data_IF_041472350211
#
_entry.id   IF_041472350211
#
_cell.length_a   1.000
_cell.length_b   1.000
_cell.length_c   1.000
_cell.angle_alpha   90.00
_cell.angle_beta   90.00
_cell.angle_gamma   90.00
#
_symmetry.space_group_name_H-M   'P 1'
#
loop_
_entity.id
_entity.type
_entity.pdbx_description
1 polymer ?
#
# COMPACT_ATOMS: atom_id res chain seq x y z
N UNK A 1 -0.97 -15.63 17.09
CA UNK A 1 -0.06 -15.04 17.09
C UNK A 1 -0.69 -14.85 15.38
N UNK A 2 -0.52 -13.42 14.96
CA UNK A 2 -0.59 -12.97 13.34
C UNK A 2 0.23 -13.74 12.45
N UNK A 3 -0.52 -13.55 11.31
CA UNK A 3 -0.10 -14.49 10.34
C UNK A 3 0.71 -12.99 9.45
N UNK A 4 1.73 -13.13 8.53
CA UNK A 4 1.72 -12.53 7.42
C UNK A 4 0.27 -11.34 7.03
N UNK A 5 -0.20 -12.78 6.23
CA UNK A 5 -1.19 -12.43 5.27
C UNK A 5 -2.16 -11.52 5.99
N UNK A 6 -2.32 -12.15 7.30
CA UNK A 6 -3.41 -11.15 7.89
C UNK A 6 -3.16 -9.54 8.43
N UNK A 7 -2.40 -8.96 8.40
CA UNK A 7 -1.61 -8.26 8.70
C UNK A 7 -2.24 -7.34 7.45
N UNK A 8 -1.39 -7.69 6.09
CA UNK A 8 -2.28 -7.09 4.55
C UNK A 8 -3.68 -7.35 4.60
N UNK A 9 -4.07 -8.38 4.69
CA UNK A 9 -5.77 -8.20 4.68
C UNK A 9 -5.88 -6.93 5.43
N UNK A 10 -5.55 -6.77 6.64
CA UNK A 10 -6.76 -5.94 7.51
C UNK A 10 -5.62 -4.01 6.85
N UNK A 11 -4.64 -4.38 6.00
CA UNK A 11 -4.28 -2.64 6.09
C UNK A 11 -4.91 -2.20 4.44
N UNK A 12 -4.60 -3.60 3.39
CA UNK A 12 -5.61 -3.27 2.28
C UNK A 12 -7.70 -3.24 2.40
N UNK A 13 -7.98 -3.40 3.57
CA UNK A 13 -9.25 -3.59 3.90
C UNK A 13 -10.15 -2.27 3.63
N UNK A 14 -9.23 -1.07 4.10
CA UNK A 14 -9.41 0.02 4.15
C UNK A 14 -9.62 0.34 2.51
N UNK A 15 -10.78 0.84 2.01
CA UNK A 15 -10.19 0.79 0.38
C UNK A 15 -10.10 2.34 -0.36
N UNK A 16 -9.97 3.44 0.76
CA UNK A 16 -9.15 4.19 0.27
C UNK A 16 -7.73 4.19 0.36
N UNK A 17 -6.94 3.57 1.40
CA UNK A 17 -5.93 2.81 1.51
C UNK A 17 -4.92 1.77 0.44
N UNK A 18 -5.90 1.08 0.29
CA UNK A 18 -6.07 0.41 -0.99
C UNK A 18 -5.91 1.02 -2.02
N UNK A 19 -6.92 1.92 -2.53
CA UNK A 19 -6.84 2.94 -3.85
C UNK A 19 -5.60 3.75 -3.71
N UNK A 20 -5.04 3.71 -2.59
CA UNK A 20 -3.38 4.76 -3.03
C UNK A 20 -2.72 3.85 -3.19
N UNK A 21 -2.64 1.91 -2.51
CA UNK A 21 -1.65 1.13 -2.88
C UNK A 21 -1.89 1.37 -4.78
N UNK A 22 -3.01 0.74 -4.97
CA UNK A 22 -3.25 0.49 -6.45
C UNK A 22 -2.57 1.66 -6.94
N UNK A 23 -2.58 2.02 -6.90
CA UNK A 23 -2.24 3.38 -7.84
C UNK A 23 -0.86 3.82 -8.43
N UNK A 24 -0.02 3.47 -6.64
CA UNK A 24 1.13 3.40 -6.79
C UNK A 24 1.67 2.33 -7.55
N UNK A 25 1.04 1.11 -7.56
CA UNK A 25 1.66 -0.47 -8.88
C UNK A 25 1.30 0.25 -9.84
N UNK A 26 0.36 1.00 -10.02
CA UNK A 26 -0.03 1.23 -11.53
C UNK A 26 0.68 2.45 -12.66
N UNK A 27 0.90 3.25 -11.29
CA UNK A 27 1.79 4.58 -11.92
C UNK A 27 2.52 4.41 -11.92
N UNK A 28 3.50 3.96 -10.59
CA UNK A 28 4.72 3.92 -10.41
C UNK A 28 5.02 5.13 -9.65
N UNK A 29 5.96 5.26 -8.98
CA UNK A 29 6.55 6.13 -7.96
C UNK A 29 5.78 7.62 -8.05
N UNK A 30 4.93 8.16 -6.74
CA UNK A 30 4.13 9.59 -6.66
C UNK A 30 4.53 10.16 -5.59
N UNK A 31 4.29 11.48 -5.75
CA UNK A 31 5.14 12.10 -4.63
C UNK A 31 3.15 12.22 -3.68
N UNK A 32 3.45 13.05 -2.32
CA UNK A 32 2.33 12.90 -1.66
C UNK A 32 1.03 13.85 -2.43
N UNK A 33 1.95 14.64 -2.77
CA UNK A 33 1.22 15.81 -3.09
C UNK A 33 0.18 15.21 -4.74
N UNK A 34 0.80 14.52 -5.44
CA UNK A 34 -0.31 13.74 -6.69
C UNK A 34 -1.06 12.55 -6.26
N UNK A 35 -0.61 12.32 -4.72
CA UNK A 35 -1.79 10.55 -4.20
C UNK A 35 -2.35 11.75 -3.85
N UNK A 36 -2.26 13.11 -3.15
CA UNK A 36 -3.43 14.20 -2.68
C UNK A 36 -4.74 14.08 -3.30
N UNK A 37 -4.08 15.00 -4.87
CA UNK A 37 -4.95 15.13 -5.86
C UNK A 37 -5.77 14.25 -6.12
N UNK A 38 -5.51 12.82 -6.29
CA UNK A 38 -6.27 12.10 -6.89
C UNK A 38 -6.91 11.08 -6.47
N UNK A 39 -7.00 11.18 -4.72
CA UNK A 39 -7.54 10.42 -3.03
C UNK A 39 -8.74 10.91 -3.09
N UNK A 40 -9.31 12.29 -3.35
CA UNK A 40 -10.52 12.52 -2.83
C UNK A 40 -10.43 13.01 -1.43
N UNK A 41 -9.37 12.74 -0.84
CA UNK A 41 -9.49 13.31 1.09
C UNK A 41 -7.88 14.14 1.34
N UNK A 42 -7.82 14.43 2.42
CA UNK A 42 -7.15 15.35 2.78
C UNK A 42 -5.56 14.70 2.73
N UNK A 43 -4.46 15.68 2.54
CA UNK A 43 -3.23 15.47 2.37
C UNK A 43 -3.02 14.60 4.19
N UNK A 44 -3.49 15.53 5.11
CA UNK A 44 -3.32 14.56 6.29
C UNK A 44 -3.48 13.07 6.61
N UNK A 45 -4.91 12.76 5.95
CA UNK A 45 -5.63 11.94 5.92
C UNK A 45 -4.25 11.04 4.66
N UNK A 46 -3.87 10.72 3.50
CA UNK A 46 -3.56 10.47 2.88
C UNK A 46 -1.91 10.14 3.36
N UNK A 47 -1.31 10.73 4.13
CA UNK A 47 -0.12 10.76 4.95
C UNK A 47 0.02 9.79 5.97
N UNK A 48 -1.21 9.75 6.30
CA UNK A 48 -1.54 8.68 7.30
C UNK A 48 -1.64 7.21 6.96
N UNK A 49 -2.45 7.25 5.45
CA UNK A 49 -2.39 6.01 4.90
C UNK A 49 -1.14 5.36 4.25
N UNK A 50 -0.20 5.98 3.58
CA UNK A 50 1.07 6.30 3.32
C UNK A 50 1.48 5.80 4.53
N UNK A 51 1.61 6.09 5.80
CA UNK A 51 2.25 5.42 6.71
C UNK A 51 1.64 4.26 7.41
N UNK A 52 1.06 3.69 7.26
CA UNK A 52 0.06 2.22 7.48
C UNK A 52 0.63 1.15 6.64
N UNK A 53 0.48 1.85 5.18
CA UNK A 53 1.18 0.73 3.99
C UNK A 53 2.59 0.52 4.54
N UNK A 54 3.62 1.71 4.99
CA UNK A 54 4.75 1.35 4.98
C UNK A 54 5.27 0.28 6.06
N UNK A 55 4.42 0.65 7.12
CA UNK A 55 4.73 -0.30 8.42
C UNK A 55 4.69 -1.89 7.62
N UNK A 56 3.77 -1.58 6.99
CA UNK A 56 3.23 -2.90 7.05
C UNK A 56 4.19 -3.64 5.74
N UNK A 57 5.29 -2.54 5.00
CA UNK A 57 6.02 -3.55 4.03
C UNK A 57 5.64 -2.85 2.43
N UNK A 58 4.46 -2.26 2.20
CA UNK A 58 3.82 -2.18 0.74
C UNK A 58 3.90 -1.07 0.26
N UNK A 59 4.83 -0.03 0.84
CA UNK A 59 5.37 0.97 0.17
C UNK A 59 6.63 1.56 0.32
N UNK A 60 7.67 1.99 -0.19
CA UNK A 60 8.33 2.74 0.29
C UNK A 60 8.40 3.86 0.38
N UNK A 61 9.23 5.11 0.47
CA UNK A 61 9.53 6.14 0.55
C UNK A 61 11.12 6.64 0.49
N UNK A 62 11.56 8.03 -0.23
CA UNK A 62 12.19 8.31 -0.94
C UNK A 62 12.03 9.71 -0.72
N UNK A 63 12.91 10.55 -0.31
CA UNK A 63 12.80 11.94 0.11
C UNK A 63 13.85 12.32 -0.89
N UNK A 64 13.73 13.64 -1.75
CA UNK A 64 14.28 14.21 -2.40
C UNK A 64 13.52 16.28 -2.21
N UNK A 65 15.24 16.78 -1.68
CA UNK A 65 14.86 18.14 -1.61
C UNK A 65 13.35 18.35 -0.54
N UNK A 66 12.50 18.66 -1.10
CA UNK A 66 11.71 18.90 0.14
C UNK A 66 9.93 18.31 -0.30
N UNK A 67 9.83 16.86 -1.46
CA UNK A 67 9.43 16.41 -1.83
C UNK A 67 9.65 15.05 -0.99
N UNK A 68 8.53 13.94 -0.86
CA UNK A 68 8.75 12.82 -0.13
C UNK A 68 8.07 11.80 -1.23
N UNK A 69 8.40 11.19 -2.03
CA UNK A 69 8.13 10.32 -2.97
C UNK A 69 8.21 8.26 -2.65
N UNK A 70 6.54 8.34 -2.67
CA UNK A 70 6.37 6.92 -2.46
C UNK A 70 6.34 5.67 -3.81
N UNK A 71 6.69 4.82 -3.24
CA UNK A 71 6.66 3.45 -4.30
C UNK A 71 6.00 2.00 -4.19
N UNK A 72 5.40 1.73 -4.88
CA UNK A 72 4.95 -0.01 -4.40
C UNK A 72 6.07 -0.56 -4.26
N UNK A 73 5.78 -1.61 -3.30
CA UNK A 73 6.80 -2.86 -3.17
C UNK A 73 6.12 -4.05 -3.62
N UNK A 74 5.83 -4.76 -4.04
CA UNK A 74 5.41 -5.44 -5.08
C UNK A 74 5.48 -6.99 -4.13
N UNK A 75 6.96 -6.88 -3.62
CA UNK A 75 7.42 -8.25 -3.30
C UNK A 75 6.63 -8.86 -2.18
N UNK A 76 5.97 -7.65 -0.99
CA UNK A 76 5.50 -7.59 -0.16
C UNK A 76 4.17 -8.89 0.06
N UNK A 77 3.78 -8.53 -1.56
CA UNK A 77 2.34 -9.24 -1.45
C UNK A 77 2.45 -10.61 -1.33
N UNK A 78 3.90 -11.25 -1.00
CA UNK A 78 3.86 -12.53 -1.52
C UNK A 78 3.22 -13.49 -0.74
N UNK A 79 3.01 -13.18 1.20
CA UNK A 79 1.97 -13.67 1.97
C UNK A 79 0.63 -14.15 1.65
N UNK A 80 0.47 -13.06 0.52
CA UNK A 80 -1.31 -12.97 0.00
C UNK A 80 -0.88 -13.96 -1.20
N UNK A 81 -0.07 -14.28 -2.03
CA UNK A 81 0.01 -15.06 -2.92
C UNK A 81 -0.08 -16.22 -2.61
N UNK A 82 0.85 -16.89 -1.39
CA UNK A 82 0.71 -17.92 -0.59
C UNK A 82 -0.77 -18.33 -0.18
N UNK A 83 -1.57 -17.50 0.26
CA UNK A 83 -2.58 -17.69 0.87
C UNK A 83 -3.34 -18.28 -0.19
N UNK A 84 -3.56 -17.40 -1.59
CA UNK A 84 -4.64 -17.63 -2.46
C UNK A 84 -4.01 -19.09 -2.95
N UNK A 85 -3.00 -19.12 -3.18
CA UNK A 85 -2.69 -20.70 -3.95
C UNK A 85 -3.06 -21.96 -2.83
N UNK A 86 -3.35 -21.38 -1.62
CA UNK A 86 -3.43 -22.39 -0.40
C UNK A 86 -4.85 -22.31 -0.61
N UNK A 87 -5.78 -21.83 -1.09
CA UNK A 87 -7.07 -21.44 -1.12
C UNK A 87 -7.92 -22.15 -2.19
N UNK A 88 -7.00 -22.04 -3.96
CA UNK A 88 -7.09 -22.62 -4.77
C UNK A 88 -6.77 -23.95 -4.62
N UNK A 89 -5.79 -24.42 -3.91
CA UNK A 89 -5.65 -25.74 -3.57
C UNK A 89 -6.69 -26.49 -2.87
N UNK A 90 -7.85 -26.25 -2.47
CA UNK A 90 -8.76 -26.84 -2.04
C UNK A 90 -9.91 -27.11 -2.86
N UNK A 91 -10.08 -26.62 -4.25
CA UNK A 91 -10.62 -26.99 -5.07
C UNK A 91 -10.44 -28.33 -6.09
#
# INVERSE_FOLDING_TARGET
MTNAHDALFRTLADPTRRAIFERLCQKGEQTVGALTAQSGVSQPAVSQHLGVLRQAGLVRDRHEGRQTHYSAQLGALAPLMDWTRQMAGFW
#
